data_IF_211360341782
#
_entry.id   IF_211360341782
#
_cell.length_a   1.000
_cell.length_b   1.000
_cell.length_c   1.000
_cell.angle_alpha   90.00
_cell.angle_beta   90.00
_cell.angle_gamma   90.00
#
_symmetry.space_group_name_H-M   'P 1'
#
loop_
_entity.id
_entity.type
_entity.pdbx_description
1 polymer ?
#
# COMPACT_ATOMS: atom_id res chain seq x y z
N UNK A 1 5.19 -9.21 -7.19
CA UNK A 1 4.90 -8.51 -6.57
C UNK A 1 5.51 -8.55 -5.49
N UNK A 2 4.99 -7.65 -4.39
CA UNK A 2 5.47 -7.27 -3.15
C UNK A 2 4.39 -7.46 -2.37
N UNK A 3 4.30 -7.37 -1.05
CA UNK A 3 3.65 -7.24 0.09
C UNK A 3 3.19 -5.81 0.38
N UNK A 4 2.19 -4.85 1.03
CA UNK A 4 2.03 -3.89 1.36
C UNK A 4 0.70 -3.74 2.52
N UNK A 5 1.23 -3.17 3.61
CA UNK A 5 0.07 -2.92 4.72
C UNK A 5 -0.90 -1.68 4.14
N UNK A 6 -1.68 -1.65 4.48
CA UNK A 6 -2.44 -0.37 4.06
C UNK A 6 -2.52 0.28 5.00
N UNK A 7 -2.36 1.38 5.67
CA UNK A 7 -1.94 2.17 6.91
C UNK A 7 -2.78 3.66 7.22
N UNK A 8 -3.84 3.59 5.89
CA UNK A 8 -4.89 4.77 6.27
C UNK A 8 -5.61 3.98 4.99
N UNK A 9 -6.94 4.03 5.22
CA UNK A 9 -7.94 3.84 3.99
C UNK A 9 -7.70 5.19 2.88
N UNK A 10 -8.14 3.77 2.01
CA UNK A 10 -7.99 4.54 0.90
C UNK A 10 -8.74 4.21 -0.76
N UNK A 11 -9.44 4.69 -1.35
CA UNK A 11 -10.23 3.84 -2.57
C UNK A 11 -9.29 3.99 -3.96
N UNK A 12 -8.83 2.51 -4.41
CA UNK A 12 -8.06 2.56 -5.40
C UNK A 12 -8.80 3.07 -6.42
N UNK A 13 -8.31 4.03 -7.53
CA UNK A 13 -8.79 4.27 -8.87
C UNK A 13 -9.51 3.46 -9.73
N UNK A 14 -8.17 2.62 -9.92
CA UNK A 14 -8.31 1.33 -10.90
C UNK A 14 -9.65 0.47 -10.64
N UNK A 15 -9.34 -0.53 -9.70
CA UNK A 15 -9.94 -1.45 -9.36
C UNK A 15 -11.59 -1.02 -8.75
N UNK A 16 -11.29 0.22 -8.34
CA UNK A 16 -12.63 0.98 -7.39
C UNK A 16 -12.94 0.11 -5.92
N UNK A 17 -11.58 -0.49 -5.55
CA UNK A 17 -12.06 -1.16 -3.99
C UNK A 17 -11.41 -0.33 -3.06
N UNK A 18 -12.72 0.00 -1.79
CA UNK A 18 -11.81 0.27 -0.81
C UNK A 18 -11.08 -0.49 0.34
N UNK A 19 -9.63 0.03 0.10
CA UNK A 19 -8.93 -0.53 1.14
C UNK A 19 -9.19 0.08 2.60
N UNK A 20 -9.07 -0.79 3.38
CA UNK A 20 -9.05 -0.49 5.22
C UNK A 20 -8.41 -0.48 5.48
N UNK A 21 -7.78 0.29 6.58
CA UNK A 21 -6.53 -0.32 7.54
C UNK A 21 -6.10 -0.97 8.29
N UNK A 22 -5.26 -1.71 8.15
CA UNK A 22 -4.39 -2.71 8.80
C UNK A 22 -4.54 -4.00 7.81
N UNK A 23 -5.45 -3.63 6.21
CA UNK A 23 -5.63 -4.85 5.20
C UNK A 23 -3.96 -5.34 4.34
N UNK A 24 -3.49 -6.14 4.52
CA UNK A 24 -2.24 -6.67 4.00
C UNK A 24 -2.84 -7.03 2.05
N UNK A 25 -2.25 -6.06 1.26
CA UNK A 25 -2.57 -5.67 -0.13
C UNK A 25 -1.34 -6.32 -0.87
N UNK A 26 -1.37 -7.35 -1.72
CA UNK A 26 0.11 -7.59 -2.79
C UNK A 26 -0.56 -6.51 -4.26
N UNK A 27 0.87 -5.92 -4.71
CA UNK A 27 0.77 -5.27 -5.27
C UNK A 27 2.50 -4.73 -6.33
N UNK A 28 2.53 -4.44 -7.35
CA UNK A 28 3.49 -4.40 -7.76
C UNK A 28 4.26 -3.19 -7.73
N UNK A 29 5.86 -2.93 -7.61
CA UNK A 29 6.37 -1.63 -7.21
C UNK A 29 5.95 -0.33 -7.26
N UNK A 30 5.44 -0.19 -9.06
CA UNK A 30 5.36 0.17 -9.94
C UNK A 30 3.81 0.81 -9.33
N UNK A 31 2.63 0.28 -9.04
CA UNK A 31 1.80 0.04 -8.50
C UNK A 31 1.67 1.32 -7.00
N UNK A 32 2.35 0.41 -6.05
CA UNK A 32 2.47 1.02 -4.78
C UNK A 32 2.61 2.55 -4.83
N UNK A 33 3.92 2.64 -5.87
CA UNK A 33 4.72 4.39 -5.84
C UNK A 33 3.42 4.56 -6.91
N UNK A 34 2.53 4.66 -7.80
CA UNK A 34 1.52 5.23 -8.23
C UNK A 34 0.48 5.87 -7.64
N UNK A 35 -0.06 4.41 -6.20
CA UNK A 35 -1.07 4.90 -5.24
C UNK A 35 -0.07 6.09 -4.64
N UNK A 36 1.00 5.99 -4.10
CA UNK A 36 1.52 6.84 -2.82
C UNK A 36 1.74 8.41 -3.43
N UNK A 37 2.07 8.65 -5.21
CA UNK A 37 1.93 9.52 -5.53
C UNK A 37 0.98 10.01 -5.63
N UNK A 38 -0.34 9.85 -5.95
CA UNK A 38 -1.43 10.00 -6.54
C UNK A 38 -2.16 10.37 -4.81
N UNK A 39 -1.74 10.07 -3.82
CA UNK A 39 -2.46 10.38 -2.49
C UNK A 39 -0.74 11.35 -1.80
N UNK A 40 0.41 11.89 -2.68
CA UNK A 40 1.23 12.55 -1.95
C UNK A 40 0.56 14.03 -1.31
N UNK A 41 -0.48 14.67 -1.90
CA UNK A 41 -0.90 16.08 -1.57
C UNK A 41 -1.54 15.35 -0.18
N UNK A 42 -1.88 14.41 0.50
CA UNK A 42 -2.26 14.19 1.70
C UNK A 42 -0.88 14.21 3.08
N UNK A 43 -0.01 14.14 2.06
CA UNK A 43 1.69 14.60 2.91
C UNK A 43 1.69 13.15 4.13
N UNK A 44 0.81 12.25 4.21
CA UNK A 44 1.24 10.77 5.01
C UNK A 44 0.94 9.82 4.14
N UNK A 45 1.78 8.47 4.59
CA UNK A 45 1.75 7.45 4.09
C UNK A 45 0.63 6.56 4.35
N UNK A 46 0.26 6.04 2.77
CA UNK A 46 -0.84 4.82 3.22
C UNK A 46 -0.38 3.78 2.88
N UNK A 47 0.57 3.38 2.21
CA UNK A 47 1.21 2.08 2.13
C UNK A 47 2.56 2.02 2.62
N UNK A 48 2.41 0.80 3.45
CA UNK A 48 3.85 0.61 3.80
C UNK A 48 4.46 -0.56 3.30
N UNK A 49 5.31 -1.13 2.53
CA UNK A 49 5.83 -1.97 1.95
C UNK A 49 6.41 -3.21 3.16
N UNK A 50 5.99 -4.42 3.41
CA UNK A 50 6.29 -5.69 4.26
C UNK A 50 6.89 -6.06 3.76
N UNK A 51 8.72 -5.85 4.60
CA UNK A 51 9.94 -6.27 3.49
C UNK A 51 9.51 -7.82 4.46
N UNK A 52 8.84 -8.75 3.69
CA UNK A 52 9.61 -10.32 4.19
C UNK A 52 11.12 -10.47 4.43
N UNK A 53 11.42 -9.55 5.52
CA UNK A 53 12.55 -10.50 6.54
C UNK A 53 12.41 -11.20 6.96
N UNK A 54 12.76 -12.54 6.32
CA UNK A 54 12.93 -13.99 6.90
C UNK A 54 13.53 -13.15 8.12
N UNK A 55 13.11 -12.53 9.03
CA UNK A 55 13.72 -13.28 10.66
C UNK A 55 13.34 -14.46 11.11
N UNK A 56 14.17 -15.79 10.33
CA UNK A 56 14.11 -16.74 11.14
C UNK A 56 14.98 -16.14 12.45
N UNK A 57 13.94 -16.88 13.55
CA UNK A 57 15.10 -17.44 14.61
C UNK A 57 15.39 -16.39 15.61
#
# INVERSE_FOLDING_TARGET
>A
MAKYKVLERFRDIETEELHEVGKVVEYTVKRASEIQNNLKEFGISFLERIEETKDKE
#
